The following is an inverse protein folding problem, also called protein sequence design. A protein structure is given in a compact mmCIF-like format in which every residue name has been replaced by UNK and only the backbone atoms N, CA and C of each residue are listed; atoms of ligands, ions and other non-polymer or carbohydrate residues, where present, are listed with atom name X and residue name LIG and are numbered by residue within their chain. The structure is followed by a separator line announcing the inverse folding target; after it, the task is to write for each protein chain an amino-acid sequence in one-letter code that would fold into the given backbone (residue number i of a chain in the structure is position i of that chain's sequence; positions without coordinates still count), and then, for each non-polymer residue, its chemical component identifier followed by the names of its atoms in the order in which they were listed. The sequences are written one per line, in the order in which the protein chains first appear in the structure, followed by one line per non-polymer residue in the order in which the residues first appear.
data_IF_182720981077
#
_entry.id   IF_182720981077
#
_cell.length_a   1.000
_cell.length_b   1.000
_cell.length_c   1.000
_cell.angle_alpha   90.00
_cell.angle_beta   90.00
_cell.angle_gamma   90.00
#
_symmetry.space_group_name_H-M   'P 1'
#
loop_
_entity.id
_entity.type
_entity.pdbx_description
1 polymer ?
#
# COMPACT_ATOMS: atom_id res chain seq x y z
N UNK A 1 25.83 0.97 1.42
CA UNK A 1 24.46 0.95 0.37
C UNK A 1 23.55 0.43 1.36
N UNK A 2 24.08 -0.99 2.26
CA UNK A 2 22.48 -1.55 3.21
C UNK A 2 22.55 -0.19 4.10
N UNK A 3 23.15 0.42 4.88
CA UNK A 3 22.69 1.72 5.63
C UNK A 3 21.96 2.66 4.96
N UNK A 4 22.16 3.19 3.51
CA UNK A 4 21.21 3.94 2.67
C UNK A 4 20.04 3.54 2.41
N UNK A 5 19.94 1.86 2.56
CA UNK A 5 18.58 1.34 2.24
C UNK A 5 17.88 1.89 3.82
N UNK A 6 18.21 1.43 5.34
CA UNK A 6 17.71 1.75 6.19
C UNK A 6 17.66 3.43 6.42
N UNK A 7 18.35 4.30 6.29
CA UNK A 7 18.28 5.79 5.92
C UNK A 7 17.41 6.57 5.14
N UNK A 8 16.91 5.64 3.95
CA UNK A 8 15.56 6.19 3.25
C UNK A 8 14.17 5.93 3.92
N UNK A 9 14.30 5.39 4.81
CA UNK A 9 12.81 4.47 5.76
C UNK A 9 12.99 5.54 6.88
N UNK A 10 14.28 5.33 7.06
CA UNK A 10 13.84 6.76 8.48
C UNK A 10 13.51 7.94 8.00
N UNK A 11 14.41 8.42 7.18
CA UNK A 11 14.23 9.90 6.11
C UNK A 11 12.64 10.07 6.32
N UNK A 12 12.17 8.86 5.21
CA UNK A 12 10.87 9.00 4.67
C UNK A 12 9.76 8.92 5.73
N UNK A 13 10.06 8.14 6.99
CA UNK A 13 8.71 8.26 7.89
C UNK A 13 8.83 9.55 8.72
N UNK A 14 10.01 10.62 9.09
CA UNK A 14 10.14 11.78 9.74
C UNK A 14 9.51 12.49 8.15
N UNK A 15 9.79 12.36 7.08
CA UNK A 15 9.28 13.22 6.29
C UNK A 15 7.18 12.92 5.92
N UNK A 16 6.84 11.78 6.05
CA UNK A 16 5.77 11.41 6.21
C UNK A 16 5.01 12.06 7.28
N UNK A 17 5.58 11.72 8.84
CA UNK A 17 5.17 12.54 9.96
C UNK A 17 4.99 14.13 9.64
N UNK A 18 6.09 14.96 9.69
CA UNK A 18 5.98 16.54 9.15
C UNK A 18 5.03 16.33 7.48
N UNK A 19 4.62 15.84 6.65
CA UNK A 19 3.78 16.12 5.66
C UNK A 19 2.19 15.80 6.28
N UNK A 20 2.34 15.21 6.92
CA UNK A 20 1.11 14.69 7.87
C UNK A 20 0.29 16.00 8.49
N UNK A 21 1.11 16.62 9.79
CA UNK A 21 0.97 17.43 10.59
C UNK A 21 1.48 19.39 9.56
N UNK A 22 2.23 19.10 9.51
CA UNK A 22 1.72 19.98 8.09
C UNK A 22 1.22 20.39 7.40
N UNK A 23 0.74 19.53 6.86
CA UNK A 23 -1.01 19.52 5.56
C UNK A 23 -1.85 20.16 6.35
N UNK A 24 -2.18 19.63 7.57
CA UNK A 24 -2.98 19.84 8.54
C UNK A 24 -3.08 21.63 9.30
N UNK A 25 -2.10 21.64 9.75
CA UNK A 25 -1.52 22.67 10.09
C UNK A 25 -1.75 24.38 9.41
N UNK A 26 -1.32 23.95 7.92
CA UNK A 26 -1.11 24.97 6.73
C UNK A 26 -2.96 25.07 6.56
N UNK A 27 -4.07 24.60 6.70
CA UNK A 27 -4.92 24.86 7.30
C UNK A 27 -5.53 25.94 8.42
N UNK A 28 -4.86 25.42 9.36
CA UNK A 28 -5.18 26.07 10.83
C UNK A 28 -4.90 27.58 10.61
N UNK A 29 -3.22 27.45 9.97
CA UNK A 29 -2.69 28.97 10.06
C UNK A 29 -2.73 29.25 8.59
N UNK A 30 -3.77 29.14 7.75
CA UNK A 30 -3.87 29.89 6.73
C UNK A 30 -2.50 30.31 5.23
N UNK A 31 -1.85 29.11 5.89
CA UNK A 31 -0.07 28.61 5.07
C UNK A 31 -0.12 28.35 4.10
N UNK A 32 -0.20 28.56 2.93
CA UNK A 32 -0.20 28.59 1.48
C UNK A 32 1.15 27.67 1.19
N UNK A 33 2.43 28.35 1.70
CA UNK A 33 3.57 27.89 2.04
C UNK A 33 4.03 26.47 2.75
N UNK A 34 2.99 26.42 3.86
CA UNK A 34 3.71 25.62 4.79
C UNK A 34 3.12 23.99 4.16
N UNK A 35 1.47 24.49 3.53
CA UNK A 35 1.19 23.47 2.43
C UNK A 35 1.86 23.00 1.71
N UNK A 36 2.43 23.61 1.19
CA UNK A 36 3.77 23.52 -0.41
C UNK A 36 4.58 22.28 -0.15
N UNK A 37 5.07 22.86 1.54
CA UNK A 37 6.63 22.62 1.99
C UNK A 37 5.72 20.36 2.15
N UNK A 38 4.43 20.56 2.67
CA UNK A 38 4.07 19.11 2.99
C UNK A 38 3.85 18.52 1.63
N UNK A 39 3.53 19.03 0.74
CA UNK A 39 3.43 18.31 -0.63
C UNK A 39 5.02 18.16 -1.14
N UNK A 40 5.75 18.68 -0.81
CA UNK A 40 6.87 18.23 -1.34
C UNK A 40 7.62 17.61 -0.19
N UNK A 41 7.21 17.28 1.00
CA UNK A 41 7.56 16.45 1.50
C UNK A 41 6.92 14.91 1.12
N UNK A 42 5.74 15.08 1.11
CA UNK A 42 5.21 13.94 0.72
C UNK A 42 5.51 13.48 -0.95
N UNK A 43 5.87 14.10 -1.73
CA UNK A 43 6.56 13.55 -2.91
C UNK A 43 8.11 12.90 -2.75
N UNK A 44 8.80 13.78 -1.45
CA UNK A 44 10.06 12.92 -1.06
C UNK A 44 9.77 11.88 -0.52
N UNK A 45 8.32 11.49 0.02
CA UNK A 45 8.47 9.92 0.86
C UNK A 45 8.66 9.35 -0.04
N UNK A 46 7.80 9.46 -1.69
CA UNK A 46 7.80 8.51 -2.92
C UNK A 46 9.09 7.93 -3.31
N UNK A 47 9.71 8.95 -3.34
CA UNK A 47 11.31 8.96 -3.58
C UNK A 47 11.99 7.84 -2.95
N UNK A 48 12.08 8.46 -1.51
CA UNK A 48 12.83 7.41 -0.60
C UNK A 48 12.01 6.37 -0.37
N UNK A 49 11.11 5.66 -0.79
CA UNK A 49 10.57 4.71 -0.53
C UNK A 49 10.94 3.91 -2.08
N UNK A 50 11.30 4.51 -2.80
CA UNK A 50 11.38 3.95 -4.65
C UNK A 50 12.88 3.65 -4.10
N UNK A 51 13.87 4.27 -3.77
CA UNK A 51 15.36 4.00 -3.09
C UNK A 51 15.06 3.21 -2.10
N UNK A 52 14.31 2.76 -1.07
CA UNK A 52 14.43 1.71 -0.13
C UNK A 52 14.34 0.21 -1.34
N UNK A 53 12.99 0.67 -1.80
CA UNK A 53 12.35 -0.68 -2.40
C UNK A 53 13.80 -1.53 -3.66
N UNK A 54 14.46 0.02 -4.43
CA UNK A 54 15.68 -0.27 -5.61
C UNK A 54 17.01 -1.05 -4.78
N UNK A 55 16.87 -0.19 -3.60
CA UNK A 55 18.08 -1.24 -3.13
C UNK A 55 17.87 -2.94 -2.55
N UNK A 56 16.79 -2.63 -2.03
CA UNK A 56 16.35 -4.25 -1.76
C UNK A 56 16.00 -5.04 -2.70
N UNK A 57 15.98 -4.68 -3.84
CA UNK A 57 15.89 -5.86 -5.37
C UNK A 57 17.37 -5.57 -5.36
N UNK A 58 18.10 -4.99 -5.56
CA UNK A 58 19.70 -4.73 -5.95
C UNK A 58 20.27 -5.69 -5.17
N UNK A 59 19.83 -5.83 -3.88
CA UNK A 59 20.64 -7.01 -3.19
C UNK A 59 20.25 -8.60 -3.13
N UNK A 60 19.17 -8.57 -3.88
CA UNK A 60 18.55 -9.73 -3.93
C UNK A 60 18.81 -10.50 -4.96
N UNK A 61 18.94 -9.17 -6.19
CA UNK A 61 19.74 -9.60 -7.62
C UNK A 61 21.41 -10.00 -7.24
N UNK A 62 21.99 -9.06 -6.07
CA UNK A 62 23.69 -9.25 -5.74
C UNK A 62 23.99 -10.47 -5.25
N UNK A 63 23.22 -11.18 -4.78
CA UNK A 63 23.39 -12.39 -3.86
C UNK A 63 23.98 -11.45 -2.39
N UNK A 64 23.08 -10.35 -1.80
CA UNK A 64 23.97 -9.82 -0.38
C UNK A 64 23.80 -10.39 0.28
N UNK A 65 24.28 -11.96 0.64
CA UNK A 65 23.68 -12.71 2.11
C UNK A 65 23.62 -11.72 3.44
N UNK A 66 24.52 -10.97 3.56
CA UNK A 66 24.88 -9.92 4.68
C UNK A 66 23.49 -9.62 5.54
N UNK A 67 22.90 -9.23 4.29
CA UNK A 67 21.54 -8.80 4.87
C UNK A 67 20.68 -10.41 4.80
N UNK A 68 19.52 -10.16 6.46
CA UNK A 68 19.20 -11.24 7.06
C UNK A 68 18.48 -11.43 5.59
N UNK A 69 16.70 -10.76 5.54
CA UNK A 69 16.16 -10.63 4.55
C UNK A 69 16.73 -11.86 3.35
N UNK A 70 17.83 -10.95 2.57
CA UNK A 70 18.30 -11.84 1.26
C UNK A 70 18.86 -12.99 1.89
N UNK A 71 19.32 -13.26 2.66
CA UNK A 71 19.90 -15.16 3.41
C UNK A 71 18.52 -15.85 3.65
N UNK A 72 17.25 -15.12 4.02
CA UNK A 72 16.03 -15.99 4.09
C UNK A 72 15.81 -16.24 3.12
N UNK A 73 15.58 -15.57 1.93
CA UNK A 73 14.38 -15.79 0.54
C UNK A 73 15.32 -15.73 -0.15
N UNK A 74 16.28 -16.22 -0.26
CA UNK A 74 16.90 -15.91 -1.94
C UNK A 74 18.08 -16.87 -1.29
N UNK A 75 18.46 -17.66 -2.68
CA UNK A 75 19.96 -18.13 -2.66
C UNK A 75 20.62 -18.35 -4.09
N UNK A 76 21.84 -18.09 -4.19
CA UNK A 76 22.57 -18.19 -5.68
C UNK A 76 21.92 -18.96 -6.28
N UNK A 77 21.45 -19.83 -6.88
CA UNK A 77 20.77 -20.93 -7.66
C UNK A 77 19.52 -20.43 -8.15
N UNK A 78 18.90 -19.77 -7.38
CA UNK A 78 17.85 -19.12 -7.62
C UNK A 78 17.16 -18.67 -8.64
N UNK A 79 16.61 -18.81 -9.43
CA UNK A 79 16.40 -17.98 -11.01
C UNK A 79 15.92 -16.82 -10.47
N UNK A 80 16.08 -15.90 -11.51
CA UNK A 80 16.28 -14.50 -11.38
C UNK A 80 14.87 -13.93 -11.13
N UNK A 81 13.86 -14.45 -11.84
CA UNK A 81 12.18 -14.50 -11.64
C UNK A 81 11.53 -14.78 -10.38
N UNK A 82 12.09 -15.68 -9.79
CA UNK A 82 11.75 -16.09 -8.21
C UNK A 82 12.19 -15.22 -7.55
N UNK A 83 13.81 -14.47 -7.65
CA UNK A 83 14.76 -12.89 -7.01
C UNK A 83 13.66 -12.13 -7.04
N UNK A 84 13.17 -11.96 -8.09
CA UNK A 84 12.20 -10.23 -7.96
C UNK A 84 11.03 -10.57 -6.86
N UNK A 85 10.36 -11.83 -7.22
CA UNK A 85 8.94 -12.11 -6.47
C UNK A 85 9.33 -12.20 -5.02
N UNK A 86 10.49 -12.97 -4.40
CA UNK A 86 11.14 -12.88 -3.62
C UNK A 86 11.66 -11.53 -2.32
N UNK A 87 11.35 -10.26 -3.50
CA UNK A 87 11.07 -9.00 -2.84
C UNK A 87 9.95 -8.62 -1.73
N UNK A 88 8.92 -9.93 -2.29
CA UNK A 88 7.77 -9.57 -1.48
C UNK A 88 7.54 -10.64 -1.09
N UNK A 89 8.17 -11.52 -0.86
CA UNK A 89 8.16 -13.03 0.14
C UNK A 89 7.60 -13.22 1.52
N UNK A 90 8.61 -11.98 1.93
CA UNK A 90 8.63 -12.02 3.92
C UNK A 90 7.85 -10.81 4.16
N UNK A 91 7.68 -10.79 5.49
CA UNK A 91 6.93 -9.63 6.06
C UNK A 91 7.63 -8.00 5.71
N UNK A 92 8.54 -8.16 6.08
CA UNK A 92 9.68 -6.95 5.18
C UNK A 92 9.73 -6.34 4.16
N UNK A 93 9.40 -7.45 3.12
CA UNK A 93 9.23 -6.96 1.69
C UNK A 93 7.92 -6.91 1.13
N UNK A 94 6.95 -7.57 1.94
CA UNK A 94 5.74 -6.94 1.22
C UNK A 94 5.44 -5.91 2.31
N UNK A 95 5.76 -5.28 3.21
CA UNK A 95 5.46 -3.98 4.02
C UNK A 95 6.02 -2.70 3.31
N UNK A 96 7.24 -2.97 2.86
CA UNK A 96 7.87 -2.44 2.08
C UNK A 96 7.07 -1.97 0.54
N UNK A 97 6.32 -3.02 -0.22
CA UNK A 97 5.90 -3.07 -1.44
C UNK A 97 4.68 -1.92 -1.01
N UNK A 98 3.79 -2.69 -0.01
CA UNK A 98 2.69 -1.68 0.46
C UNK A 98 3.13 -0.34 0.63
N UNK A 99 4.10 0.04 1.40
CA UNK A 99 4.56 1.28 1.55
C UNK A 99 5.03 2.21 -0.05
N UNK A 100 5.46 1.36 -0.82
CA UNK A 100 6.20 2.14 -1.89
C UNK A 100 4.93 2.30 -2.85
N UNK A 101 3.74 1.57 -3.06
CA UNK A 101 2.41 1.65 -4.01
C UNK A 101 1.42 3.17 -3.27
N UNK A 102 1.60 3.12 -1.80
CA UNK A 102 0.70 4.08 -1.11
C UNK A 102 1.22 5.42 -1.15
N UNK A 103 3.38 5.02 -1.24
CA UNK A 103 3.48 6.68 -1.29
C UNK A 103 3.08 7.27 -2.75
N UNK A 104 2.93 6.17 -3.48
CA UNK A 104 3.05 6.38 -5.36
C UNK A 104 1.77 6.90 -5.76
N UNK A 105 0.85 6.15 -5.06
CA UNK A 105 -0.79 6.88 -5.02
C UNK A 105 -1.37 7.78 -4.29
N UNK A 106 0.16 8.46 -3.57
CA UNK A 106 -0.18 9.74 -2.77
C UNK A 106 0.23 10.33 -3.97
N UNK A 107 1.39 10.63 -4.32
CA UNK A 107 1.95 11.07 -5.64
C UNK A 107 1.51 11.38 -6.45
N UNK A 108 0.37 10.31 -6.70
CA UNK A 108 -0.29 10.71 -8.11
C UNK A 108 -1.98 11.31 -7.64
N UNK A 109 -2.44 10.85 -6.57
CA UNK A 109 -3.39 11.79 -5.94
C UNK A 109 -3.17 13.56 -6.03
N UNK A 110 -1.66 13.38 -5.41
CA UNK A 110 -1.57 14.96 -4.92
C UNK A 110 -1.71 15.92 -6.64
N UNK A 111 -0.44 15.17 -7.80
CA UNK A 111 -0.44 15.71 -8.90
C UNK A 111 -1.94 15.70 -9.89
N UNK A 112 -2.66 14.72 -9.78
CA UNK A 112 -4.18 14.81 -10.31
C UNK A 112 -5.19 15.96 -9.71
N UNK A 113 -4.92 16.04 -8.19
CA UNK A 113 -5.63 17.58 -7.50
C UNK A 113 -5.03 18.33 -7.08
N UNK A 114 -3.90 18.96 -8.11
CA UNK A 114 -3.15 20.08 -8.03
C UNK A 114 -4.19 21.51 -8.23
N UNK A 115 -4.97 21.28 -9.03
CA UNK A 115 -5.33 22.73 -9.28
C UNK A 115 -6.93 22.59 -8.97
N UNK A 116 -7.43 21.26 -8.17
CA UNK A 116 -8.77 20.92 -7.76
C UNK A 116 -9.02 20.61 -6.49
N UNK A 117 -10.19 20.26 -5.57
CA UNK A 117 -10.12 20.15 -4.37
C UNK A 117 -9.04 20.18 -3.53
N UNK A 118 -9.39 22.08 -3.70
CA UNK A 118 -7.84 22.65 -2.54
C UNK A 118 -8.25 22.61 -0.89
N UNK A 119 -9.81 22.47 -0.49
CA UNK A 119 -10.59 22.02 0.65
C UNK A 119 -10.11 20.93 1.13
N UNK A 120 -10.12 19.85 0.20
CA UNK A 120 -10.47 18.42 0.71
C UNK A 120 -8.58 17.87 1.05
N UNK A 121 -7.99 18.55 -0.16
CA UNK A 121 -6.84 17.93 -0.81
C UNK A 121 -5.52 18.34 0.63
N UNK A 122 -5.22 19.10 1.84
CA UNK A 122 -4.63 19.43 2.84
C UNK A 122 -4.85 18.42 3.76
N UNK A 123 -6.36 17.69 3.89
CA UNK A 123 -6.68 16.82 4.77
C UNK A 123 -6.61 14.94 4.32
N UNK A 124 -6.21 14.94 3.29
CA UNK A 124 -6.45 14.30 2.23
C UNK A 124 -4.83 13.74 2.22
N UNK A 125 -4.02 14.03 2.27
CA UNK A 125 -2.55 14.45 2.06
C UNK A 125 -2.04 13.87 3.77
N UNK A 126 -2.98 14.67 4.60
CA UNK A 126 -2.66 14.42 6.16
C UNK A 126 -2.94 12.85 6.66
N UNK A 127 -4.29 12.25 5.74
CA UNK A 127 -4.49 11.44 6.18
C UNK A 127 -3.74 9.83 5.74
N UNK A 128 -3.16 10.02 4.15
CA UNK A 128 -2.40 9.44 3.50
C UNK A 128 -1.42 9.18 3.76
N UNK A 129 -0.58 10.48 4.62
CA UNK A 129 0.88 10.47 4.94
C UNK A 129 0.74 9.81 7.02
N UNK A 130 -0.09 9.80 7.49
CA UNK A 130 -0.68 9.37 8.55
C UNK A 130 -0.43 7.95 8.23
N UNK A 131 -1.07 7.35 7.67
CA UNK A 131 -1.30 5.73 6.73
C UNK A 131 -0.03 5.63 6.61
N UNK A 132 0.95 6.23 6.24
CA UNK A 132 2.65 5.90 5.48
C UNK A 132 3.47 5.98 6.51
N UNK A 133 3.33 6.82 7.37
CA UNK A 133 3.65 7.15 8.54
C UNK A 133 4.32 6.03 9.65
N UNK A 134 2.72 5.23 9.27
CA UNK A 134 2.51 3.99 10.27
C UNK A 134 3.21 2.82 9.49
N UNK A 135 2.61 2.96 8.46
CA UNK A 135 4.29 1.29 7.83
C UNK A 135 5.52 1.78 8.16
N UNK A 136 5.95 3.25 7.76
CA UNK A 136 7.30 3.25 8.09
C UNK A 136 8.20 3.25 8.85
N UNK A 137 7.12 3.50 9.93
CA UNK A 137 7.74 3.34 11.48
C UNK A 137 7.68 1.94 11.68
N UNK A 138 6.83 0.70 11.25
CA UNK A 138 7.09 -0.55 11.19
C UNK A 138 8.26 -1.11 10.36
N UNK A 139 8.34 -0.81 9.29
CA UNK A 139 9.67 -0.82 9.06
C UNK A 139 11.17 -0.23 8.99
N UNK A 140 11.29 1.02 9.89
CA UNK A 140 11.94 1.73 10.28
C UNK A 140 12.46 0.72 11.88
N UNK A 141 11.57 0.25 12.46
CA UNK A 141 12.01 0.50 14.12
C UNK A 141 11.45 -1.32 14.77
N UNK A 142 10.45 -1.63 13.73
CA UNK A 142 10.00 -2.72 14.31
C UNK A 142 10.44 -4.23 13.65
N UNK A 143 10.47 -4.55 11.80
CA UNK A 143 10.97 -4.76 10.74
C UNK A 143 11.45 -4.30 9.84
N UNK A 144 12.89 -4.42 9.98
CA UNK A 144 13.72 -3.77 8.51
C UNK A 144 13.94 -4.61 7.41
N UNK A 145 13.75 -4.80 6.34
CA UNK A 145 14.42 -5.30 5.02
C UNK A 145 16.08 -5.24 5.41
N UNK A 146 16.46 -4.43 5.77
CA UNK A 146 18.13 -4.13 5.77
C UNK A 146 18.66 -4.58 7.45
N UNK A 147 18.18 -5.69 8.07
CA UNK A 147 19.39 -5.92 9.13
C UNK A 147 20.36 -6.71 8.18
N UNK A 148 21.62 -6.50 9.20
CA UNK A 148 22.60 -7.22 9.04
C UNK A 148 22.70 -9.21 9.67
N UNK A 149 23.04 -9.78 9.03
CA UNK A 149 22.95 -11.06 9.81
C UNK A 149 24.87 -10.97 10.39
N UNK A 150 25.43 -11.68 11.14
CA UNK A 150 26.45 -11.81 11.31
C UNK A 150 26.83 -13.15 12.22
N UNK A 151 27.59 -14.07 11.72
CA UNK A 151 28.60 -13.92 10.52
C UNK A 151 26.94 -13.93 9.52
N UNK A 152 27.59 -13.12 7.98
CA UNK A 152 26.72 -13.88 6.80
C UNK A 152 27.37 -15.05 6.52
N UNK A 153 26.00 -15.55 6.25
CA UNK A 153 26.15 -16.78 5.40
C UNK A 153 26.79 -16.92 3.88
N UNK A 154 27.29 -17.97 3.35
CA UNK A 154 27.97 -18.47 2.24
C UNK A 154 26.74 -18.61 1.56
N UNK A 155 25.65 -18.95 1.60
CA UNK A 155 24.61 -19.07 0.76
C UNK A 155 23.15 -18.90 1.59
N UNK A 156 21.99 -18.58 1.10
CA UNK A 156 20.91 -18.06 1.39
C UNK A 156 19.99 -19.48 1.49
N UNK A 157 18.74 -19.58 2.33
CA UNK A 157 17.56 -20.59 2.14
C UNK A 157 17.27 -20.65 1.12
N UNK A 158 17.24 -19.59 0.50
CA UNK A 158 15.89 -19.74 -0.79
C UNK A 158 14.88 -19.31 -0.20
N UNK A 159 13.91 -19.59 -1.69
CA UNK A 159 12.60 -18.85 -1.85
C UNK A 159 11.46 -20.70 -1.23
N UNK A 160 10.69 -20.54 -0.65
CA UNK A 160 10.01 -21.76 0.02
C UNK A 160 9.48 -22.04 -1.51
N UNK A 161 9.49 -23.11 -1.83
CA UNK A 161 8.98 -24.22 -3.28
C UNK A 161 7.49 -24.00 -3.24
N UNK A 162 6.96 -23.86 -2.45
CA UNK A 162 5.22 -23.47 -2.95
C UNK A 162 5.40 -21.75 -3.43
N UNK A 163 6.19 -20.79 -3.24
CA UNK A 163 6.50 -19.48 -3.71
C UNK A 163 7.11 -19.73 -5.47
N UNK A 164 7.65 -20.49 -5.54
CA UNK A 164 8.49 -20.65 -7.01
C UNK A 164 7.23 -20.90 -7.63
N UNK A 165 6.29 -20.25 -8.16
CA UNK A 165 5.55 -20.32 -9.25
C UNK A 165 5.53 -18.73 -9.83
N UNK A 166 4.78 -18.56 -11.14
CA UNK A 166 4.38 -17.27 -11.48
C UNK A 166 3.73 -16.53 -11.09
N UNK A 167 2.72 -17.21 -10.26
CA UNK A 167 1.15 -16.67 -9.92
C UNK A 167 2.03 -15.93 -8.89
N UNK A 168 2.98 -16.39 -7.89
CA UNK A 168 3.83 -15.21 -7.05
C UNK A 168 4.15 -14.13 -7.45
N UNK A 169 4.20 -13.80 -8.49
CA UNK A 169 4.41 -12.30 -9.69
C UNK A 169 3.18 -11.94 -9.50
N UNK A 170 2.14 -12.75 -9.73
CA UNK A 170 0.69 -11.60 -10.09
C UNK A 170 -0.23 -11.35 -9.03
N UNK A 171 -0.53 -12.66 -8.37
CA UNK A 171 -1.48 -12.53 -6.80
C UNK A 171 -1.21 -11.28 -6.07
N UNK A 172 0.37 -11.44 -5.25
CA UNK A 172 0.05 -9.94 -4.17
C UNK A 172 0.62 -9.19 -4.79
N UNK A 173 1.14 -9.11 -5.76
CA UNK A 173 1.22 -7.87 -6.92
C UNK A 173 -0.16 -6.97 -7.18
N UNK A 174 -1.38 -7.53 -7.44
CA UNK A 174 -2.07 -7.14 -8.12
C UNK A 174 -3.17 -6.82 -6.49
N UNK A 175 -2.78 -7.77 -5.69
CA UNK A 175 -3.59 -7.89 -4.70
C UNK A 175 -3.13 -6.86 -3.31
N UNK A 176 -2.28 -6.17 -3.92
CA UNK A 176 -1.60 -5.18 -2.92
C UNK A 176 -2.13 -3.73 -3.63
N UNK A 177 -1.78 -3.50 -4.81
CA UNK A 177 -2.62 -2.48 -5.92
C UNK A 177 -4.01 -2.29 -5.44
N UNK A 178 -4.67 -3.59 -5.06
CA UNK A 178 -6.18 -3.47 -4.63
C UNK A 178 -6.13 -2.22 -3.24
N UNK A 179 -5.84 -3.35 -2.15
CA UNK A 179 -5.68 -3.11 -0.89
C UNK A 179 -5.40 -1.54 -0.59
N UNK A 180 -3.98 -0.95 -0.99
CA UNK A 180 -3.96 0.30 -1.17
C UNK A 180 -4.58 1.26 -2.09
N UNK A 181 -4.99 0.54 -3.06
CA UNK A 181 -6.10 1.41 -3.19
C UNK A 181 -7.55 1.57 -2.63
N UNK A 182 -7.71 1.09 -1.72
CA UNK A 182 -8.36 1.89 -0.85
C UNK A 182 -8.97 2.75 -0.49
N UNK A 183 -7.31 2.91 0.02
CA UNK A 183 -6.46 4.11 1.13
C UNK A 183 -6.88 5.28 0.58
N UNK A 184 -7.35 5.67 -0.83
CA UNK A 184 -7.63 6.86 -1.47
C UNK A 184 -8.98 7.03 -1.02
N UNK A 185 -9.75 6.67 -2.01
CA UNK A 185 -11.33 6.84 -1.31
C UNK A 185 -11.67 6.82 -0.09
N UNK A 186 -10.95 6.01 1.09
CA UNK A 186 -10.81 6.39 2.18
C UNK A 186 -10.55 8.10 2.73
N UNK A 187 -9.10 8.15 2.52
CA UNK A 187 -8.69 9.44 2.66
C UNK A 187 -9.63 10.58 2.65
N UNK A 188 -10.23 10.78 1.10
CA UNK A 188 -11.32 11.73 0.95
C UNK A 188 -12.60 11.35 1.52
N UNK A 189 -12.88 10.54 2.04
CA UNK A 189 -14.23 10.12 2.83
C UNK A 189 -14.29 10.83 4.35
N UNK A 190 -12.95 10.47 4.83
CA UNK A 190 -12.56 10.81 6.14
C UNK A 190 -12.22 12.70 6.16
N UNK A 191 -11.49 13.18 4.77
CA UNK A 191 -11.33 14.65 4.86
C UNK A 191 -13.02 15.22 4.34
N UNK A 192 -13.79 14.91 3.77
CA UNK A 192 -15.19 15.53 3.89
C UNK A 192 -15.79 15.35 5.34
N UNK A 193 -15.62 14.23 5.88
CA UNK A 193 -16.51 14.02 7.24
C UNK A 193 -15.57 14.99 8.31
N UNK A 194 -14.47 15.26 8.39
CA UNK A 194 -13.20 16.47 8.75
C UNK A 194 -13.36 17.66 8.38
N UNK A 195 -14.10 18.26 7.21
CA UNK A 195 -14.59 19.59 6.61
C UNK A 195 -16.27 19.71 6.47
N UNK A 196 -16.93 18.68 6.80
CA UNK A 196 -18.57 18.83 6.68
C UNK A 196 -18.81 18.64 5.44
N UNK A 197 -18.17 18.71 4.88
CA UNK A 197 -18.47 18.95 3.38
C UNK A 197 -18.94 17.51 2.59
N UNK A 198 -20.26 17.09 2.85
CA UNK A 198 -20.41 15.36 2.45
C UNK A 198 -21.28 15.77 1.04
N UNK A 199 -21.11 16.72 0.52
CA UNK A 199 -21.36 16.70 -1.51
C UNK A 199 -20.97 15.50 -1.97
N UNK A 200 -21.71 15.42 -3.01
CA UNK A 200 -21.29 14.06 -4.12
C UNK A 200 -19.20 14.45 -4.64
N UNK A 201 -18.90 15.79 -4.37
CA UNK A 201 -17.66 16.09 -5.15
C UNK A 201 -16.57 15.09 -4.60
N UNK A 202 -16.65 14.57 -3.31
CA UNK A 202 -15.44 13.73 -2.79
C UNK A 202 -15.59 12.36 -3.59
N UNK A 203 -16.91 11.89 -3.76
CA UNK A 203 -17.14 10.74 -4.61
C UNK A 203 -17.01 10.51 -5.87
N UNK A 204 -17.10 11.50 -6.64
CA UNK A 204 -16.76 12.33 -7.74
C UNK A 204 -15.32 12.05 -8.11
N UNK A 205 -14.56 12.46 -7.15
CA UNK A 205 -13.09 12.80 -6.97
C UNK A 205 -12.33 11.20 -6.76
N UNK A 206 -12.72 10.35 -6.54
CA UNK A 206 -12.60 8.70 -6.16
C UNK A 206 -12.95 7.78 -6.57
N UNK A 207 -14.05 8.16 -7.46
CA UNK A 207 -14.75 6.88 -8.22
C UNK A 207 -13.85 6.23 -9.38
N UNK A 208 -12.77 6.85 -10.00
CA UNK A 208 -12.19 5.97 -10.78
C UNK A 208 -10.87 5.24 -9.62
N UNK A 209 -10.81 5.48 -8.63
CA UNK A 209 -9.66 5.00 -7.18
C UNK A 209 -10.38 3.88 -6.86
N UNK A 210 -11.73 3.58 -6.86
CA UNK A 210 -12.09 2.87 -6.00
C UNK A 210 -12.11 1.68 -6.99
N UNK A 211 -13.10 2.35 -8.61
CA UNK A 211 -12.77 1.06 -9.95
C UNK A 211 -11.45 0.69 -9.92
N UNK A 212 -10.29 1.09 -9.60
CA UNK A 212 -8.88 0.87 -9.54
C UNK A 212 -8.98 -0.15 -8.82
N UNK A 213 -9.37 0.05 -7.39
CA UNK A 213 -8.79 -0.58 -6.00
C UNK A 213 -9.54 -2.16 -6.40
N UNK A 214 -10.89 -2.01 -6.56
CA UNK A 214 -11.92 -3.28 -6.98
C UNK A 214 -10.78 -4.18 -8.18
N UNK A 215 -10.91 -3.76 -9.12
CA UNK A 215 -10.52 -4.33 -9.85
C UNK A 215 -9.49 -4.96 -10.35
N UNK A 216 -8.52 -4.87 -9.08
CA UNK A 216 -6.97 -5.11 -8.88
C UNK A 216 -7.27 -6.10 -7.98
N UNK A 217 -8.36 -5.81 -6.86
CA UNK A 217 -8.21 -6.78 -5.96
C UNK A 217 -8.74 -8.11 -6.63
N UNK A 218 -9.81 -7.65 -7.35
CA UNK A 218 -10.57 -9.14 -8.39
C UNK A 218 -9.90 -9.77 -8.99
N UNK A 219 -8.53 -9.17 -9.79
CA UNK A 219 -7.19 -10.17 -10.44
C UNK A 219 -6.53 -10.87 -9.29
N UNK A 220 -6.38 -10.14 -8.04
CA UNK A 220 -5.49 -11.18 -7.15
C UNK A 220 -6.49 -12.10 -6.34
N UNK A 221 -7.87 -11.71 -5.94
CA UNK A 221 -8.75 -12.92 -5.54
C UNK A 221 -8.55 -13.68 -6.66
N UNK A 222 -8.55 -13.43 -8.47
CA UNK A 222 -8.74 -14.81 -8.97
C UNK A 222 -7.18 -15.82 -9.20
N UNK A 223 -5.98 -14.82 -9.41
CA UNK A 223 -5.09 -15.13 -9.31
C UNK A 223 -4.00 -16.17 -7.98
N UNK A 224 -5.06 -15.55 -6.87
CA UNK A 224 -4.87 -16.17 -5.52
C UNK A 224 -5.38 -17.73 -5.59
N UNK A 225 -6.80 -17.83 -6.31
CA UNK A 225 -7.43 -18.93 -6.48
C UNK A 225 -7.04 -20.14 -7.25
N UNK A 226 -6.33 -19.42 -8.43
CA UNK A 226 -5.64 -20.20 -9.38
C UNK A 226 -4.54 -20.62 -8.90
N UNK A 227 -3.90 -19.86 -8.13
CA UNK A 227 -2.43 -20.35 -7.19
C UNK A 227 -2.49 -21.56 -6.08
N UNK A 228 -3.74 -21.35 -4.89
CA UNK A 228 -4.21 -22.50 -4.36
C UNK A 228 -4.43 -23.53 -5.39
N UNK A 229 -5.16 -23.72 -6.07
CA UNK A 229 -5.46 -24.70 -7.03
C UNK A 229 -4.15 -25.31 -7.52
N UNK A 230 -3.81 -25.15 -8.17
CA UNK A 230 -2.26 -25.60 -8.36
C UNK A 230 -1.28 -25.99 -7.64
N UNK A 231 -0.94 -25.19 -5.93
CA UNK A 231 0.17 -25.48 -5.41
C UNK A 231 -0.45 -25.80 -3.84
N UNK A 232 -1.53 -25.89 -3.71
CA UNK A 232 -1.91 -26.01 -2.18
C UNK A 232 -2.57 -27.20 -1.94
N UNK A 233 -2.53 -28.44 -1.10
CA UNK A 233 -2.77 -29.33 -1.12
C UNK A 233 -4.43 -29.90 -0.89
N UNK A 234 -5.27 -28.75 -0.84
CA UNK A 234 -6.78 -29.24 -0.43
C UNK A 234 -6.81 -29.14 -2.16
N UNK A 235 -6.54 -29.22 -3.04
CA UNK A 235 -7.69 -29.74 -4.19
C UNK A 235 -8.23 -28.98 -5.22
N UNK A 236 -8.37 -27.82 -4.93
CA UNK A 236 -9.76 -26.68 -4.78
C UNK A 236 -9.14 -24.81 -5.12
N UNK A 237 -10.00 -24.30 -5.43
CA UNK A 237 -9.60 -22.81 -5.92
C UNK A 237 -9.99 -22.02 -4.44
N UNK A 238 -10.61 -22.62 -3.58
CA UNK A 238 -11.05 -21.91 -2.42
C UNK A 238 -11.19 -22.98 -1.05
N UNK A 239 -10.25 -22.43 -0.39
CA UNK A 239 -10.77 -23.05 1.19
C UNK A 239 -11.16 -22.65 2.31
N UNK A 240 -11.72 -21.01 1.89
CA UNK A 240 -11.94 -20.73 3.50
C UNK A 240 -10.71 -19.90 4.11
N UNK A 241 -9.58 -20.21 3.82
CA UNK A 241 -8.89 -19.42 4.50
C UNK A 241 -7.90 -18.25 5.70
N UNK A 242 -7.82 -18.21 6.78
CA UNK A 242 -7.89 -16.71 6.63
C UNK A 242 -7.11 -15.50 5.40
N UNK A 243 -6.39 -16.27 4.47
CA UNK A 243 -5.65 -14.92 3.89
C UNK A 243 -7.07 -14.82 2.85
N UNK A 244 -7.38 -15.99 2.23
CA UNK A 244 -8.81 -15.79 0.93
C UNK A 244 -9.92 -15.19 1.73
N UNK A 245 -10.41 -15.55 3.08
CA UNK A 245 -11.20 -14.25 3.40
C UNK A 245 -10.56 -12.99 3.98
N UNK A 246 -9.51 -12.84 4.02
CA UNK A 246 -9.09 -11.33 4.18
C UNK A 246 -8.90 -10.77 3.14
N UNK A 247 -8.90 -11.25 2.00
CA UNK A 247 -9.25 -10.55 0.26
C UNK A 247 -10.47 -10.42 0.30
N UNK A 248 -11.83 -11.41 0.60
CA UNK A 248 -12.77 -11.77 0.31
C UNK A 248 -13.52 -10.48 0.85
N UNK A 249 -13.38 -10.02 1.94
CA UNK A 249 -13.97 -9.26 3.04
C UNK A 249 -14.42 -7.52 2.70
N UNK A 250 -12.92 -7.24 2.22
CA UNK A 250 -12.69 -5.68 1.69
C UNK A 250 -13.53 -5.45 -0.01
N UNK A 251 -13.37 -6.78 -0.51
CA UNK A 251 -14.03 -7.23 -2.18
C UNK A 251 -15.48 -7.03 -1.57
N UNK A 252 -16.26 -7.78 -0.88
CA UNK A 252 -17.35 -7.56 -0.85
C UNK A 252 -17.78 -6.11 -0.45
N UNK A 253 -17.34 -5.85 0.57
CA UNK A 253 -18.12 -4.66 1.02
C UNK A 253 -17.79 -3.40 0.10
N UNK A 254 -16.09 -3.40 -0.94
CA UNK A 254 -15.92 -2.45 -1.41
C UNK A 254 -16.69 -2.73 -2.97
N UNK A 255 -17.60 -3.80 -2.70
CA UNK A 255 -18.40 -4.31 -4.45
C UNK A 255 -19.48 -3.61 -4.18
N UNK A 256 -20.25 -3.75 -2.51
CA UNK A 256 -21.66 -3.11 -2.31
C UNK A 256 -21.25 -1.68 -2.13
N UNK A 257 -20.09 -0.95 -1.74
CA UNK A 257 -19.78 0.72 -1.57
C UNK A 257 -20.21 1.30 -3.39
N UNK A 258 -19.51 0.37 -4.39
CA UNK A 258 -19.56 0.77 -6.03
C UNK A 258 -20.93 1.03 -6.22
N UNK A 259 -22.24 0.29 -6.08
CA UNK A 259 -23.42 -0.16 -6.23
C UNK A 259 -24.31 1.40 -5.66
N UNK A 260 -23.59 0.99 -4.18
CA UNK A 260 -24.49 2.11 -3.36
C UNK A 260 -24.18 3.68 -3.61
N UNK A 261 -22.85 4.01 -4.30
CA UNK A 261 -22.59 5.70 -4.79
C UNK A 261 -23.28 5.74 -6.21
N UNK A 262 -23.71 4.36 -6.92
CA UNK A 262 -24.16 5.10 -8.16
C UNK A 262 -25.98 5.52 -7.61
N UNK A 263 -26.51 4.78 -6.74
CA UNK A 263 -27.95 5.15 -5.89
C UNK A 263 -27.74 6.96 -5.33
N UNK A 264 -26.31 6.85 -4.58
CA UNK A 264 -26.15 8.33 -4.32
C UNK A 264 -25.64 9.53 -5.39
N UNK A 265 -24.98 9.14 -6.69
CA UNK A 265 -24.78 9.85 -7.89
C UNK A 265 -26.34 10.31 -8.05
N UNK A 266 -27.39 9.27 -8.49
CA UNK A 266 -28.37 9.95 -9.30
C UNK A 266 -29.47 10.29 -8.37
N UNK A 267 -29.43 10.29 -7.10
CA UNK A 267 -31.24 10.23 -6.34
C UNK A 267 -30.56 10.99 -4.85
N UNK A 268 -29.24 11.21 -4.85
CA UNK A 268 -29.00 12.15 -3.38
C UNK A 268 -29.14 11.24 -2.10
N UNK A 269 -29.27 9.58 -2.42
CA UNK A 269 -29.73 9.31 -1.09
C UNK A 269 -28.36 8.33 -0.24
N UNK A 270 -28.59 7.76 0.68
CA UNK A 270 -27.49 6.35 1.58
C UNK A 270 -25.95 7.50 1.82
N UNK A 271 -25.73 8.48 1.82
CA UNK A 271 -24.87 8.83 1.74
C UNK A 271 -24.19 9.00 3.21
N UNK A 272 -24.73 8.89 4.45
CA UNK A 272 -24.00 7.97 5.72
C UNK A 272 -23.36 6.66 5.35
N UNK A 273 -24.53 5.75 4.62
CA UNK A 273 -23.81 4.62 4.65
C UNK A 273 -22.91 4.33 3.97
N UNK A 274 -22.57 5.17 2.75
CA UNK A 274 -21.49 4.98 1.98
C UNK A 274 -20.16 5.65 2.40
N UNK A 275 -20.36 6.47 3.39
CA UNK A 275 -19.19 6.59 4.28
C UNK A 275 -18.72 5.46 5.06
N UNK A 276 -19.95 4.64 5.79
CA UNK A 276 -19.80 3.65 6.34
C UNK A 276 -18.80 2.72 5.64
N UNK A 277 -19.41 2.17 4.52
CA UNK A 277 -19.04 1.63 3.58
C UNK A 277 -17.48 1.11 3.31
N UNK A 278 -17.07 2.78 2.75
CA UNK A 278 -15.74 2.88 2.81
C UNK A 278 -14.75 2.65 3.62
N UNK A 279 -15.13 3.13 5.01
CA UNK A 279 -14.42 3.30 6.21
C UNK A 279 -13.96 1.97 6.26
N UNK A 280 -15.43 0.80 6.24
CA UNK A 280 -15.18 -0.43 6.34
C UNK A 280 -14.29 -1.43 5.48
N UNK A 281 -14.56 -0.64 4.57
CA UNK A 281 -13.84 -1.55 2.76
C UNK A 281 -12.08 -1.28 3.83
N UNK A 282 -11.78 -0.35 3.32
CA UNK A 282 -10.39 0.36 4.43
C UNK A 282 -10.13 -0.19 5.22
N UNK A 283 -11.16 -0.41 6.46
CA UNK A 283 -10.64 -1.43 7.44
C UNK A 283 -10.39 -2.68 7.28
N UNK A 284 -10.64 -3.00 6.66
CA UNK A 284 -10.60 -4.62 6.07
C UNK A 284 -9.70 -5.06 5.97
N UNK A 285 -9.18 -3.91 5.01
CA UNK A 285 -7.77 -4.51 3.82
C UNK A 285 -6.63 -4.13 4.97
N UNK A 286 -7.08 -3.60 6.36
CA UNK A 286 -5.52 -3.54 7.55
C UNK A 286 -5.60 -4.87 8.53
N UNK A 287 -6.81 -4.87 8.97
CA UNK A 287 -7.24 -6.22 9.95
C UNK A 287 -7.45 -7.55 9.52
N UNK A 288 -7.77 -8.05 8.40
CA UNK A 288 -8.44 -8.69 7.33
C UNK A 288 -7.14 -10.10 7.26
#
# INVERSE_FOLDING_TARGET
MISLGYISLAFGFVSAVYAAIASITAVKRNNSALLQSARNAAYAVAVLNLVGYALLFYFLISDRFDLHFVAQYSSRNLPILYKISASWAGQEGSLLLWSLVLSVYSAIVMWQNRNKNHHLMPYVIGILMGIQAFFLFLLTFVTSPFLTSTPAPTDGQGLNPLLQNHLMLVHPTTTYLGYVGFAVPFAFAMAALITGRLSDLWIASTRRWTLWAWFWLSIGIIAGAQWAYVELGWSGYWAWDPVENAELMPWLVGTAFLHSVMIQERRGMLKVWNMALIIVTFLLTLFG
#
